data_IF_902624058283
#
_entry.id   IF_902624058283
#
_cell.length_a   1.000
_cell.length_b   1.000
_cell.length_c   1.000
_cell.angle_alpha   90.00
_cell.angle_beta   90.00
_cell.angle_gamma   90.00
#
_symmetry.space_group_name_H-M   'P 1'
#
loop_
_entity.id
_entity.type
_entity.pdbx_description
1 polymer ?
#
# COMPACT_ATOMS: atom_id res chain seq x y z
N UNK A 1 -21.00 -23.44 -2.89
CA UNK A 1 -19.80 -23.27 -1.65
C UNK A 1 -19.01 -23.50 -1.19
N UNK A 2 -18.23 -25.35 -1.34
CA UNK A 2 -17.02 -25.70 -1.27
C UNK A 2 -15.82 -25.02 -1.92
N UNK A 3 -15.79 -24.57 -3.52
CA UNK A 3 -15.11 -23.64 -3.94
C UNK A 3 -14.75 -22.25 -3.26
N UNK A 4 -15.91 -21.29 -3.02
CA UNK A 4 -15.32 -20.40 -2.43
C UNK A 4 -14.96 -20.34 -0.97
N UNK A 5 -14.97 -21.26 -0.28
CA UNK A 5 -13.92 -21.19 1.00
C UNK A 5 -12.64 -21.85 1.16
N UNK A 6 -12.48 -22.67 0.02
CA UNK A 6 -10.94 -23.11 -0.25
C UNK A 6 -10.47 -21.83 -1.14
N UNK A 7 -10.87 -21.13 -1.71
CA UNK A 7 -10.23 -19.88 -2.25
C UNK A 7 -10.19 -18.52 -0.56
N UNK A 8 -11.04 -18.62 0.03
CA UNK A 8 -10.90 -17.89 0.98
C UNK A 8 -10.30 -18.44 2.33
N UNK A 9 -9.70 -19.85 1.92
CA UNK A 9 -8.59 -20.11 3.13
C UNK A 9 -7.33 -19.79 2.37
N UNK A 10 -7.07 -20.23 0.90
CA UNK A 10 -6.08 -19.38 0.56
C UNK A 10 -5.59 -18.23 0.68
N UNK A 11 -6.31 -17.63 0.41
CA UNK A 11 -6.43 -15.62 0.80
C UNK A 11 -5.77 -15.55 1.88
N UNK A 12 -6.45 -16.06 2.75
CA UNK A 12 -6.07 -15.80 4.63
C UNK A 12 -5.64 -16.72 4.87
N UNK A 13 -4.35 -17.49 4.59
CA UNK A 13 -3.52 -18.51 5.00
C UNK A 13 -3.08 -18.18 6.60
N UNK A 14 -2.58 -17.08 6.58
CA UNK A 14 -1.49 -16.31 7.46
C UNK A 14 -2.40 -15.72 8.85
N UNK A 15 -4.14 -15.79 8.73
CA UNK A 15 -4.78 -14.91 9.57
C UNK A 15 -6.07 -16.29 10.39
N UNK A 16 -5.74 -17.25 11.29
CA UNK A 16 -6.70 -18.37 11.46
C UNK A 16 -7.65 -17.08 11.79
N UNK A 17 -9.20 -17.62 11.75
CA UNK A 17 -10.00 -17.08 12.25
C UNK A 17 -10.09 -15.76 11.89
N UNK A 18 -9.93 -15.13 10.78
CA UNK A 18 -9.82 -13.86 9.87
C UNK A 18 -11.75 -13.46 10.24
N UNK A 19 -12.14 -14.84 9.34
CA UNK A 19 -13.33 -14.26 9.13
C UNK A 19 -14.42 -14.36 10.32
N UNK A 20 -13.84 -14.43 11.68
CA UNK A 20 -14.88 -14.82 12.85
C UNK A 20 -14.35 -13.32 13.53
N UNK A 21 -13.40 -12.48 13.03
CA UNK A 21 -12.50 -10.96 14.02
C UNK A 21 -13.34 -9.84 13.81
N UNK A 22 -13.70 -9.11 14.81
CA UNK A 22 -14.37 -8.06 14.54
C UNK A 22 -13.63 -7.03 13.33
N UNK A 23 -15.16 -6.24 13.18
CA UNK A 23 -14.68 -5.11 11.51
C UNK A 23 -13.57 -4.59 12.22
N UNK A 24 -13.82 -3.69 13.11
CA UNK A 24 -12.52 -2.78 13.75
C UNK A 24 -11.20 -3.12 14.07
N UNK A 25 -10.90 -4.48 14.11
CA UNK A 25 -10.01 -5.19 14.24
C UNK A 25 -9.30 -5.67 13.17
N UNK A 26 -10.00 -5.88 11.95
CA UNK A 26 -9.80 -6.12 10.26
C UNK A 26 -9.29 -4.71 9.67
N UNK A 27 -9.59 -3.67 10.63
CA UNK A 27 -9.51 -2.36 9.53
C UNK A 27 -7.77 -2.01 10.27
N UNK A 28 -7.52 -1.85 11.55
CA UNK A 28 -6.46 -1.57 11.83
C UNK A 28 -5.26 -2.25 11.63
N UNK A 29 -5.64 -3.79 11.79
CA UNK A 29 -4.71 -4.63 10.99
C UNK A 29 -4.48 -3.88 9.18
N UNK A 30 -5.53 -3.58 8.47
CA UNK A 30 -5.09 -3.50 7.22
C UNK A 30 -4.22 -1.93 7.22
N UNK A 31 -4.96 -1.16 7.94
CA UNK A 31 -4.31 0.36 8.35
C UNK A 31 -2.73 -0.04 8.75
N UNK A 32 -2.03 -0.86 9.55
CA UNK A 32 -1.22 -1.17 9.71
C UNK A 32 -0.02 -1.76 8.96
N UNK A 33 -0.58 -2.65 7.78
CA UNK A 33 -0.08 -3.17 6.76
C UNK A 33 0.13 -2.45 5.83
N UNK A 34 -0.95 -1.31 5.51
CA UNK A 34 -1.08 -0.06 4.53
C UNK A 34 0.01 0.68 4.91
N UNK A 35 0.40 1.27 6.01
CA UNK A 35 1.50 1.57 6.68
C UNK A 35 2.75 1.40 6.75
N UNK A 36 2.75 0.28 6.20
CA UNK A 36 4.28 -0.57 6.40
C UNK A 36 4.39 -0.85 4.88
N UNK A 37 3.58 -0.89 4.23
CA UNK A 37 3.88 -0.87 2.63
C UNK A 37 5.13 -1.03 1.82
N UNK A 38 5.89 0.17 2.45
CA UNK A 38 7.08 0.64 1.52
C UNK A 38 8.16 0.17 2.31
N UNK A 39 8.34 -0.44 3.19
CA UNK A 39 9.59 -1.25 4.25
C UNK A 39 9.20 -2.61 3.82
N UNK A 40 7.83 -3.21 3.56
CA UNK A 40 7.85 -4.42 3.56
C UNK A 40 8.24 -5.04 1.57
N UNK A 41 7.98 -4.25 0.91
CA UNK A 41 8.55 -3.63 -0.27
C UNK A 41 9.97 -3.64 -0.50
N UNK A 42 10.51 -3.20 0.32
CA UNK A 42 11.80 -3.08 0.63
C UNK A 42 12.52 -4.33 0.38
N UNK A 43 11.43 -4.91 1.85
CA UNK A 43 12.50 -6.07 2.54
C UNK A 43 12.48 -7.23 1.17
N UNK A 44 11.10 -7.41 0.47
CA UNK A 44 10.89 -8.26 -0.97
C UNK A 44 12.29 -7.92 -1.84
N UNK A 45 12.71 -6.83 -2.10
CA UNK A 45 13.07 -6.29 -3.26
C UNK A 45 14.94 -6.59 -2.93
N UNK A 46 15.07 -6.85 -1.63
CA UNK A 46 16.63 -6.79 -0.69
C UNK A 46 16.67 -8.01 -0.60
N UNK A 47 15.35 -8.55 -0.09
CA UNK A 47 15.59 -10.28 0.48
C UNK A 47 14.08 -11.17 0.30
N UNK A 48 14.32 -11.61 -1.01
CA UNK A 48 12.73 -12.24 -1.43
C UNK A 48 12.25 -13.53 -0.38
N UNK A 49 13.92 -14.24 -0.31
CA UNK A 49 13.62 -15.43 0.89
C UNK A 49 13.18 -14.97 2.19
N UNK A 50 13.39 -13.72 2.48
CA UNK A 50 13.09 -13.63 4.40
C UNK A 50 11.65 -13.85 4.18
N UNK A 51 11.35 -14.01 5.80
CA UNK A 51 10.02 -14.63 6.46
C UNK A 51 9.62 -13.31 5.75
N UNK A 52 9.68 -11.69 5.79
CA UNK A 52 8.79 -10.70 5.11
C UNK A 52 8.66 -10.78 3.67
N UNK A 53 9.50 -11.06 3.16
CA UNK A 53 9.51 -11.54 1.61
C UNK A 53 8.63 -12.04 1.48
N UNK A 54 8.54 -13.63 2.14
CA UNK A 54 7.62 -14.52 1.92
C UNK A 54 6.17 -13.81 2.27
N UNK A 55 5.97 -13.32 3.60
CA UNK A 55 5.19 -12.43 3.53
C UNK A 55 4.27 -11.82 2.80
N UNK A 56 4.77 -10.76 2.19
CA UNK A 56 4.06 -9.99 0.77
C UNK A 56 3.59 -10.88 0.12
N UNK A 57 4.12 -12.12 -0.46
CA UNK A 57 4.24 -12.73 -1.39
C UNK A 57 2.28 -13.44 -1.35
N UNK A 58 2.24 -13.30 -0.09
CA UNK A 58 0.68 -14.14 -0.13
C UNK A 58 -0.71 -12.57 -0.47
N UNK A 59 -1.57 -13.34 -1.33
CA UNK A 59 -2.92 -12.71 -2.08
C UNK A 59 -3.19 -11.27 -1.55
N UNK A 60 -3.38 -11.65 -0.07
CA UNK A 60 -4.15 -10.64 0.42
C UNK A 60 -3.44 -9.16 1.44
N UNK A 61 -1.90 -9.82 1.60
CA UNK A 61 -0.96 -8.61 1.97
C UNK A 61 -0.58 -7.94 0.78
N UNK A 62 -0.37 -8.62 -0.54
CA UNK A 62 -0.04 -7.90 -1.63
C UNK A 62 -1.42 -7.09 -2.35
N UNK A 63 -2.35 -7.40 -1.53
CA UNK A 63 -3.77 -6.28 -2.14
C UNK A 63 -3.70 -5.43 -1.51
N UNK A 64 -3.27 -5.23 0.06
CA UNK A 64 -3.04 -4.16 1.07
C UNK A 64 -1.63 -3.20 0.36
N UNK A 65 -0.85 -4.08 0.08
CA UNK A 65 -0.19 -3.57 -0.48
C UNK A 65 0.34 -2.17 -1.56
N UNK A 66 -0.49 -2.89 -2.78
CA UNK A 66 -0.63 -2.30 -3.39
C UNK A 66 -1.67 -1.23 -3.70
N UNK A 67 -2.76 -1.40 -3.21
CA UNK A 67 -3.75 -0.60 -2.39
C UNK A 67 -3.01 0.41 -1.86
N UNK A 68 -2.28 0.19 -0.87
CA UNK A 68 -1.86 1.16 0.14
C UNK A 68 -0.76 2.56 -1.11
N UNK A 69 -0.07 1.60 -2.12
CA UNK A 69 0.64 2.54 -2.69
C UNK A 69 0.21 3.79 -3.68
N UNK A 70 -1.14 2.69 -4.27
CA UNK A 70 -2.18 3.04 -5.21
C UNK A 70 -2.76 4.75 -4.17
N UNK A 71 -3.25 4.39 -3.20
CA UNK A 71 -3.71 5.19 -2.21
C UNK A 71 -2.91 6.43 -1.77
N UNK A 72 -1.21 5.93 -1.43
CA UNK A 72 -0.36 6.79 -1.43
C UNK A 72 -0.31 7.97 -2.67
N UNK A 73 0.06 7.66 -3.98
CA UNK A 73 -0.25 8.30 -5.18
C UNK A 73 -1.31 9.06 -5.22
N UNK A 74 -2.52 8.93 -5.16
CA UNK A 74 -3.86 9.93 -4.87
C UNK A 74 -3.50 10.04 -4.18
N UNK A 75 -2.91 10.37 -3.04
CA UNK A 75 -2.59 11.49 -1.58
C UNK A 75 -1.87 12.68 -2.18
N UNK A 76 -0.59 11.94 -3.11
CA UNK A 76 0.86 12.79 -3.36
C UNK A 76 -0.12 13.99 -4.39
N UNK A 77 -0.87 13.39 -5.28
CA UNK A 77 -1.83 14.12 -6.35
C UNK A 77 -2.70 15.37 -5.73
N UNK A 78 -3.18 14.92 -4.83
CA UNK A 78 -4.14 16.09 -3.67
C UNK A 78 -3.40 16.74 -2.99
N UNK A 79 -2.03 16.54 -2.52
CA UNK A 79 -1.08 17.33 -2.18
C UNK A 79 -0.45 18.65 -3.56
N UNK A 80 0.17 17.76 -3.99
CA UNK A 80 0.35 18.88 -5.59
C UNK A 80 -0.49 19.68 -5.98
N UNK A 81 -1.97 19.30 -5.57
CA UNK A 81 -3.14 20.17 -6.01
C UNK A 81 -3.05 21.78 -5.35
N UNK A 82 -2.55 21.38 -4.05
CA UNK A 82 -2.43 22.30 -2.70
C UNK A 82 -1.95 23.23 -3.03
N UNK A 83 -2.12 24.90 -3.09
CA UNK A 83 -1.01 26.03 -3.53
C UNK A 83 -0.29 26.28 -2.54
N UNK A 84 0.10 25.28 -1.29
CA UNK A 84 1.45 25.36 -0.48
C UNK A 84 2.50 24.73 -1.36
N UNK A 85 1.80 23.83 -2.55
CA UNK A 85 3.28 23.19 -2.88
C UNK A 85 3.95 24.02 -4.12
N UNK A 86 2.61 24.32 -4.47
CA UNK A 86 2.57 25.18 -5.68
C UNK A 86 3.69 25.89 -6.20
N UNK A 87 4.62 25.98 -7.13
CA UNK A 87 5.23 26.92 -7.84
C UNK A 87 4.35 28.41 -8.08
N UNK A 88 5.68 29.42 -8.19
CA UNK A 88 4.96 30.63 -8.54
C UNK A 88 4.48 30.70 -9.84
N UNK A 89 3.45 31.21 -9.90
CA UNK A 89 2.18 31.02 -11.53
C UNK A 89 2.57 31.97 -12.22
N UNK A 90 3.50 33.03 -12.27
CA UNK A 90 3.94 33.99 -13.10
C UNK A 90 4.88 33.26 -14.04
N UNK A 91 5.72 32.29 -13.39
CA UNK A 91 6.93 31.39 -14.26
C UNK A 91 6.66 30.23 -15.09
N UNK A 92 7.36 31.03 -16.05
CA UNK A 92 6.80 29.76 -17.49
C UNK A 92 8.22 28.80 -16.96
N UNK A 93 7.90 27.63 -16.98
CA UNK A 93 8.81 26.34 -17.27
C UNK A 93 9.81 26.46 -15.83
N UNK A 94 8.40 26.33 -14.35
CA UNK A 94 9.11 26.22 -13.32
C UNK A 94 10.01 25.16 -13.01
N UNK A 95 10.77 24.44 -11.99
CA UNK A 95 11.41 23.64 -11.96
C UNK A 95 10.57 22.95 -11.12
N UNK A 96 10.31 21.50 -11.06
CA UNK A 96 9.37 20.53 -10.61
C UNK A 96 9.64 20.94 -9.33
N UNK A 97 8.38 20.80 -8.71
CA UNK A 97 8.04 20.86 -7.19
C UNK A 97 8.42 19.41 -6.44
N UNK A 98 8.86 19.42 -5.25
CA UNK A 98 9.26 18.14 -4.70
C UNK A 98 8.29 16.87 -4.53
N UNK A 99 6.81 17.58 -4.62
CA UNK A 99 5.56 16.49 -5.03
C UNK A 99 5.97 15.59 -6.11
N UNK A 100 6.25 16.69 -7.11
CA UNK A 100 6.44 16.52 -8.68
C UNK A 100 7.34 15.16 -8.62
N UNK A 101 8.81 15.41 -8.26
CA UNK A 101 9.82 14.60 -7.92
C UNK A 101 9.65 13.37 -7.34
N UNK A 102 8.42 13.08 -6.35
CA UNK A 102 7.98 12.05 -5.40
C UNK A 102 6.77 10.99 -6.24
N UNK A 103 6.34 12.12 -7.26
CA UNK A 103 5.15 11.08 -8.31
C UNK A 103 6.05 11.01 -9.70
N UNK A 104 7.16 11.21 -10.28
CA UNK A 104 7.59 11.06 -10.94
C UNK A 104 8.16 9.32 -10.88
N UNK A 105 8.34 8.29 -11.98
CA UNK A 105 8.42 6.71 -11.80
C UNK A 105 10.33 6.73 -11.69
#
# INVERSE_FOLDING_TARGET
PNCQQLLASRWYDEFPGWRRRHWAGKFITCVFIGLMFPLLSLCYLVAPKSHYGLFIRKPFIKFICHTASYLTFLFLLLLASQHIVSNNPDRQGPKPTTVEWMILP
#
